data_IF_565398496169
#
_entry.id   IF_565398496169
#
_cell.length_a   1.000
_cell.length_b   1.000
_cell.length_c   1.000
_cell.angle_alpha   90.00
_cell.angle_beta   90.00
_cell.angle_gamma   90.00
#
_symmetry.space_group_name_H-M   'P 1'
#
loop_
_entity.id
_entity.type
_entity.pdbx_description
1 polymer ?
#
# COMPACT_ATOMS: atom_id res chain seq x y z
N UNK A 1 16.37 7.95 -5.45
CA UNK A 1 16.58 6.91 -5.55
C UNK A 1 15.38 6.15 -4.65
N UNK A 2 15.92 6.01 -3.37
CA UNK A 2 15.18 5.50 -2.28
C UNK A 2 13.57 5.99 -2.38
N UNK A 3 13.37 7.58 -2.49
CA UNK A 3 11.84 7.74 -2.74
C UNK A 3 11.17 6.59 -4.05
N UNK A 4 11.53 6.26 -4.95
CA UNK A 4 11.25 5.21 -5.73
C UNK A 4 11.13 3.88 -5.43
N UNK A 5 12.25 3.26 -4.69
CA UNK A 5 11.83 2.53 -3.98
C UNK A 5 11.00 1.49 -2.97
N UNK A 6 10.52 3.09 -2.55
CA UNK A 6 9.62 3.07 -1.39
C UNK A 6 8.30 3.23 -2.28
N UNK A 7 7.80 3.93 -3.46
CA UNK A 7 6.69 4.14 -4.56
C UNK A 7 6.52 2.37 -4.50
N UNK A 8 7.58 1.42 -5.37
CA UNK A 8 7.84 0.40 -5.68
C UNK A 8 7.12 -0.91 -4.48
N UNK A 9 7.91 -0.38 -3.53
CA UNK A 9 7.69 -1.52 -2.21
C UNK A 9 5.82 -1.03 -2.03
N UNK A 10 5.46 0.29 -1.83
CA UNK A 10 3.87 -0.20 -1.58
C UNK A 10 3.28 -0.64 -2.34
N UNK A 11 3.52 -0.30 -3.58
CA UNK A 11 2.63 -1.44 -4.92
C UNK A 11 2.68 -2.89 -4.25
N UNK A 12 3.64 -3.45 -4.49
CA UNK A 12 3.77 -4.97 -4.18
C UNK A 12 2.83 -5.17 -2.65
N UNK A 13 3.16 -4.32 -1.90
CA UNK A 13 2.84 -4.39 -0.49
C UNK A 13 0.95 -4.70 -0.83
N UNK A 14 0.20 -3.56 -2.00
CA UNK A 14 -0.59 -3.42 -2.36
C UNK A 14 -1.56 -5.06 -3.05
N UNK A 15 -0.40 -5.34 -3.69
CA UNK A 15 -1.19 -6.81 -5.22
C UNK A 15 -0.97 -7.42 -3.56
N UNK A 16 -0.18 -8.13 -3.01
CA UNK A 16 -0.27 -9.14 -2.08
C UNK A 16 -1.19 -8.96 -1.14
N UNK A 17 -1.74 -7.88 -0.32
CA UNK A 17 -3.00 -7.40 0.27
C UNK A 17 -4.38 -8.09 -0.42
N UNK A 18 -3.97 -7.72 -1.91
CA UNK A 18 -5.52 -8.41 -2.55
C UNK A 18 -5.84 -9.65 -2.58
N UNK A 19 -4.29 -10.15 -3.01
CA UNK A 19 -3.94 -11.42 -3.27
C UNK A 19 -4.40 -12.47 -1.84
N UNK A 20 -4.16 -12.06 -0.88
CA UNK A 20 -4.65 -12.62 0.28
C UNK A 20 -6.15 -12.34 1.14
N UNK A 21 -6.67 -11.27 0.82
CA UNK A 21 -8.19 -11.17 0.47
C UNK A 21 -8.48 -12.09 -0.73
N UNK A 22 -8.61 -12.04 -1.88
CA UNK A 22 -9.11 -12.94 -2.64
C UNK A 22 -8.87 -14.42 -2.48
N UNK A 23 -7.78 -14.84 -1.61
CA UNK A 23 -7.10 -15.92 -1.51
C UNK A 23 -8.72 -16.20 0.11
N UNK A 24 -8.76 -15.65 0.82
CA UNK A 24 -9.83 -15.50 2.28
C UNK A 24 -8.77 -16.20 3.38
N UNK A 25 -7.46 -15.08 3.15
CA UNK A 25 -6.62 -15.53 4.07
C UNK A 25 -6.62 -14.23 5.39
N UNK A 26 -7.19 -13.19 4.69
CA UNK A 26 -7.65 -12.44 5.70
C UNK A 26 -9.15 -11.37 5.72
N UNK A 27 -9.55 -11.23 6.56
CA UNK A 27 -11.26 -10.79 6.56
C UNK A 27 -10.79 -9.21 6.01
N UNK A 28 -12.26 -8.65 5.55
CA UNK A 28 -12.77 -7.19 4.79
C UNK A 28 -11.78 -6.01 5.67
N UNK A 29 -12.04 -6.28 7.27
CA UNK A 29 -11.50 -5.43 8.19
C UNK A 29 -9.93 -5.29 7.78
N UNK A 30 -8.97 -6.17 8.17
CA UNK A 30 -7.78 -6.22 7.50
C UNK A 30 -7.32 -5.62 6.80
N UNK A 31 -7.94 -6.28 5.47
CA UNK A 31 -7.59 -5.26 4.00
C UNK A 31 -7.85 -4.11 3.76
N UNK A 32 -9.15 -3.76 4.67
CA UNK A 32 -9.35 -2.26 4.67
C UNK A 32 -8.34 -1.53 5.36
N UNK A 33 -8.03 -1.67 6.42
CA UNK A 33 -6.94 -1.42 7.83
C UNK A 33 -5.60 -1.54 6.69
N UNK A 34 -5.51 -2.10 6.02
CA UNK A 34 -3.63 -1.90 5.16
C UNK A 34 -3.85 -1.11 4.31
N UNK A 35 -4.89 -1.01 3.42
CA UNK A 35 -5.53 0.16 2.50
C UNK A 35 -5.14 1.72 2.89
N UNK A 36 -6.00 1.59 4.26
CA UNK A 36 -5.69 2.88 4.58
C UNK A 36 -4.07 3.72 5.12
N UNK A 37 -3.39 2.61 5.52
CA UNK A 37 -2.39 2.62 6.12
C UNK A 37 -1.10 3.09 4.58
N UNK A 38 -1.58 2.48 3.64
CA UNK A 38 -0.67 2.60 2.48
C UNK A 38 -1.38 4.02 1.67
N UNK A 39 -2.66 3.94 1.46
CA UNK A 39 -3.29 5.60 1.84
C UNK A 39 -2.38 6.93 2.11
N UNK A 40 -2.44 6.58 3.59
CA UNK A 40 -1.91 7.69 4.48
C UNK A 40 0.04 7.51 4.25
N UNK A 41 0.42 6.30 3.88
CA UNK A 41 1.88 6.69 3.77
C UNK A 41 1.98 7.61 2.58
N UNK A 42 1.18 6.96 1.70
CA UNK A 42 1.23 7.47 0.00
C UNK A 42 1.05 8.92 -0.17
N UNK A 43 0.20 9.65 0.92
CA UNK A 43 -0.67 10.73 0.86
C UNK A 43 0.95 11.52 1.66
N UNK A 44 1.47 11.12 2.49
CA UNK A 44 2.68 11.54 3.40
C UNK A 44 4.05 11.62 2.60
N UNK A 45 4.21 10.72 1.69
CA UNK A 45 4.80 10.75 0.68
C UNK A 45 5.14 11.61 -0.81
N UNK A 46 3.92 11.81 -1.48
CA UNK A 46 3.38 12.05 -1.96
C UNK A 46 3.47 14.10 -2.30
N UNK A 47 3.56 14.72 -1.57
CA UNK A 47 3.78 15.89 -1.52
C UNK A 47 5.23 16.28 -1.70
N UNK A 48 6.29 15.43 -1.24
CA UNK A 48 7.94 15.36 -1.54
C UNK A 48 8.43 14.82 -2.70
N UNK A 49 7.15 14.30 -4.11
CA UNK A 49 7.21 13.73 -5.13
C UNK A 49 6.75 14.50 -5.87
N UNK A 50 6.25 15.86 -5.98
CA UNK A 50 6.67 17.15 -7.11
C UNK A 50 7.29 16.93 -7.83
N UNK A 51 7.09 16.32 -9.36
CA UNK A 51 7.64 16.03 -10.58
C UNK A 51 7.27 18.03 -10.81
#
# INVERSE_FOLDING_TARGET
MIKKIIAYSLIIIAILNIFLFVTKRIDSLFFWLIIILIAIYAYKIQPKLNI
#
